data_IF_220909569518
#
_entry.id   IF_220909569518
#
_cell.length_a   1.000
_cell.length_b   1.000
_cell.length_c   1.000
_cell.angle_alpha   90.00
_cell.angle_beta   90.00
_cell.angle_gamma   90.00
#
_symmetry.space_group_name_H-M   'P 1'
#
loop_
_entity.id
_entity.type
_entity.pdbx_description
1 polymer ?
#
# COMPACT_ATOMS: atom_id res chain seq x y z
N UNK A 1 11.50 -7.36 16.13
CA UNK A 1 11.32 -6.40 15.12
C UNK A 1 12.37 -5.92 14.30
N UNK A 2 12.47 -5.60 13.49
CA UNK A 2 13.68 -4.90 12.19
C UNK A 2 13.80 -3.94 13.33
N UNK A 3 15.46 -3.66 12.91
CA UNK A 3 15.70 -2.55 13.83
C UNK A 3 16.11 -1.50 12.51
N UNK A 4 15.97 0.22 12.50
CA UNK A 4 16.31 0.66 11.16
C UNK A 4 17.85 0.18 10.39
N UNK A 5 18.78 -0.02 10.98
CA UNK A 5 19.81 -0.59 10.28
C UNK A 5 19.17 -1.61 9.04
N UNK A 6 18.47 -2.10 10.18
CA UNK A 6 18.05 -3.79 9.14
C UNK A 6 16.93 -3.17 7.72
N UNK A 7 16.25 -2.14 7.99
CA UNK A 7 15.54 -1.57 6.92
C UNK A 7 16.04 -0.82 5.91
N UNK A 8 17.43 -0.41 6.18
CA UNK A 8 18.39 0.48 5.41
C UNK A 8 19.38 -0.73 4.76
N UNK A 9 19.61 -1.60 5.19
CA UNK A 9 20.19 -2.56 4.38
C UNK A 9 19.35 -2.78 3.07
N UNK A 10 18.27 -3.60 3.31
CA UNK A 10 17.12 -4.13 2.86
C UNK A 10 16.87 -2.39 1.39
N UNK A 11 17.07 -1.72 1.61
CA UNK A 11 16.39 -0.23 0.86
C UNK A 11 17.75 -0.69 0.06
N UNK A 12 19.07 -0.54 0.52
CA UNK A 12 20.15 -0.27 -0.13
C UNK A 12 20.61 -1.24 -1.14
N UNK A 13 19.30 -2.15 -1.07
CA UNK A 13 19.83 -3.61 -2.02
C UNK A 13 18.43 -3.43 -3.22
N UNK A 14 17.42 -2.60 -3.01
CA UNK A 14 16.79 -2.22 -4.08
C UNK A 14 17.18 -2.04 -5.64
N UNK A 15 16.12 -2.83 -6.64
CA UNK A 15 16.25 -2.62 -7.88
C UNK A 15 15.39 -2.41 -8.48
N UNK A 16 15.61 -2.04 -10.04
CA UNK A 16 14.46 -2.28 -10.93
C UNK A 16 13.11 -3.37 -10.39
N UNK A 17 14.13 -4.18 -10.92
CA UNK A 17 13.61 -5.51 -11.04
C UNK A 17 12.97 -6.02 -9.46
N UNK A 18 13.61 -5.94 -8.94
CA UNK A 18 12.85 -6.23 -7.58
C UNK A 18 11.54 -5.51 -7.39
N UNK A 19 11.49 -3.99 -7.77
CA UNK A 19 10.21 -3.06 -7.39
C UNK A 19 9.33 -3.86 -8.08
N UNK A 20 9.49 -3.97 -9.56
CA UNK A 20 8.72 -4.77 -10.97
C UNK A 20 7.99 -5.51 -10.32
N UNK A 21 8.75 -6.39 -9.71
CA UNK A 21 8.30 -7.68 -9.45
C UNK A 21 7.10 -7.60 -8.15
N UNK A 22 7.48 -7.02 -7.04
CA UNK A 22 6.45 -6.49 -6.19
C UNK A 22 5.43 -5.64 -6.61
N UNK A 23 5.71 -4.88 -7.11
CA UNK A 23 4.68 -3.76 -8.15
C UNK A 23 3.49 -4.67 -8.76
N UNK A 24 4.03 -5.82 -9.70
CA UNK A 24 3.00 -6.85 -10.26
C UNK A 24 2.61 -7.80 -9.44
N UNK A 25 3.12 -7.81 -8.61
CA UNK A 25 2.73 -8.81 -7.30
C UNK A 25 1.45 -8.94 -6.52
N UNK A 26 1.74 -7.34 -6.13
CA UNK A 26 1.34 -6.60 -4.43
C UNK A 26 -0.14 -5.61 -5.55
N UNK A 27 0.50 -4.74 -6.28
CA UNK A 27 0.06 -3.19 -6.71
C UNK A 27 -0.84 -3.57 -7.88
N UNK A 28 -0.99 -4.59 -8.68
CA UNK A 28 -1.35 -4.57 -10.05
C UNK A 28 -2.06 -6.01 -10.12
N UNK A 29 -2.11 -7.45 -9.09
CA UNK A 29 -2.85 -8.56 -9.11
C UNK A 29 -2.37 -9.37 -10.41
N UNK A 30 -1.01 -9.33 -10.40
CA UNK A 30 -0.20 -10.01 -11.22
C UNK A 30 -0.05 -9.48 -12.49
N UNK A 31 -0.64 -8.11 -12.83
CA UNK A 31 -1.11 -8.00 -14.63
C UNK A 31 -0.08 -7.11 -14.67
N UNK A 32 0.91 -6.26 -15.97
CA UNK A 32 1.79 -5.36 -16.01
C UNK A 32 1.11 -4.53 -17.43
N UNK A 33 1.35 -3.34 -17.00
CA UNK A 33 1.34 -2.72 -18.71
C UNK A 33 2.53 -1.97 -18.59
N UNK A 34 3.00 -1.52 -19.43
CA UNK A 34 4.66 -0.84 -19.93
C UNK A 34 4.25 0.55 -19.17
N UNK A 35 3.03 1.02 -18.84
CA UNK A 35 2.65 2.45 -18.20
C UNK A 35 3.32 2.62 -17.21
N UNK A 36 3.36 1.62 -15.82
CA UNK A 36 3.30 1.11 -14.78
C UNK A 36 5.35 1.43 -14.51
N UNK A 37 5.98 0.97 -15.49
CA UNK A 37 7.16 0.85 -15.33
C UNK A 37 7.86 2.91 -15.44
N UNK A 38 7.16 3.49 -15.20
CA UNK A 38 7.39 4.80 -14.67
C UNK A 38 7.25 4.93 -12.96
N UNK A 39 6.58 4.26 -12.58
CA UNK A 39 6.57 3.76 -11.31
C UNK A 39 7.96 3.42 -10.53
N UNK A 40 8.35 2.33 -11.77
CA UNK A 40 9.90 1.56 -11.25
C UNK A 40 10.38 2.23 -11.84
N UNK A 41 11.25 3.23 -12.24
CA UNK A 41 12.34 3.81 -12.98
C UNK A 41 12.04 4.46 -12.38
N UNK A 42 11.48 5.24 -11.48
CA UNK A 42 11.28 6.73 -10.03
C UNK A 42 12.05 6.01 -9.30
N UNK A 43 11.37 4.92 -8.57
CA UNK A 43 11.68 4.63 -7.05
C UNK A 43 13.08 3.85 -7.81
N UNK A 44 13.56 3.35 -8.38
CA UNK A 44 15.02 2.59 -9.01
C UNK A 44 15.89 3.87 -9.35
N UNK A 45 15.84 4.56 -9.96
CA UNK A 45 16.65 6.26 -10.31
C UNK A 45 16.90 6.73 -8.86
N UNK A 46 16.08 7.09 -7.90
CA UNK A 46 16.73 7.57 -6.86
C UNK A 46 17.50 6.35 -6.21
N UNK A 47 17.65 5.36 -6.15
CA UNK A 47 17.83 4.31 -5.09
C UNK A 47 19.42 4.35 -6.47
N UNK A 48 19.75 4.57 -7.33
CA UNK A 48 20.72 4.32 -8.40
C UNK A 48 21.67 5.75 -8.42
N UNK A 49 21.34 6.61 -8.30
CA UNK A 49 22.33 8.15 -7.90
C UNK A 49 22.82 8.12 -6.84
N UNK A 50 24.18 9.45 -6.84
CA UNK A 50 24.92 9.47 -5.63
C UNK A 50 23.67 9.98 -4.10
N UNK A 51 22.64 10.46 -4.04
CA UNK A 51 21.80 10.26 -3.10
C UNK A 51 21.53 8.86 -2.11
N UNK A 52 21.81 8.02 -2.93
CA UNK A 52 20.87 6.46 -2.81
C UNK A 52 21.36 6.33 -1.37
N UNK A 53 22.07 6.41 -0.41
CA UNK A 53 22.32 6.11 1.32
C UNK A 53 21.62 7.35 1.66
N UNK A 54 21.34 8.49 1.37
CA UNK A 54 20.45 9.88 1.92
C UNK A 54 19.02 8.69 1.69
N UNK A 55 18.53 8.28 0.26
CA UNK A 55 16.79 7.84 -0.06
C UNK A 55 17.04 6.56 0.73
N UNK A 56 18.09 5.39 1.19
CA UNK A 56 17.65 4.10 1.86
C UNK A 56 17.77 4.78 3.36
N UNK A 57 18.24 5.37 4.25
CA UNK A 57 18.68 6.00 5.26
C UNK A 57 17.15 6.49 5.67
N UNK A 58 16.04 7.49 4.87
CA UNK A 58 14.74 7.93 4.82
C UNK A 58 13.88 6.84 4.77
N UNK A 59 14.15 6.38 3.79
CA UNK A 59 13.48 4.93 3.96
C UNK A 59 13.21 4.06 4.45
N UNK A 60 14.14 3.93 5.40
CA UNK A 60 14.31 2.95 6.71
C UNK A 60 13.51 3.46 7.78
N UNK A 61 13.83 4.64 7.94
CA UNK A 61 13.24 5.77 9.08
C UNK A 61 11.53 5.58 8.92
N UNK A 62 11.39 5.71 7.63
CA UNK A 62 9.94 5.84 7.63
C UNK A 62 9.68 4.43 7.75
N UNK A 63 9.89 3.04 7.40
CA UNK A 63 9.72 1.68 7.24
C UNK A 63 9.49 1.93 9.09
N UNK A 64 10.54 2.37 9.83
CA UNK A 64 10.36 1.94 11.29
C UNK A 64 8.81 2.65 11.79
N UNK A 65 8.56 4.01 11.54
CA UNK A 65 7.88 5.13 11.84
C UNK A 65 6.21 3.54 11.37
N UNK A 66 6.60 3.52 10.11
CA UNK A 66 5.18 2.54 9.97
C UNK A 66 4.99 1.30 10.88
N UNK A 67 6.03 0.60 11.45
CA UNK A 67 6.22 -0.63 12.22
C UNK A 67 5.30 0.06 13.68
N UNK A 68 6.07 1.09 14.12
CA UNK A 68 5.96 1.63 15.62
C UNK A 68 4.43 2.58 15.80
N UNK A 69 4.15 3.11 14.74
CA UNK A 69 3.22 4.36 14.95
C UNK A 69 1.62 3.63 14.53
N UNK A 70 1.26 2.66 14.56
CA UNK A 70 -0.47 2.50 13.94
C UNK A 70 -1.40 3.22 14.72
N UNK A 71 -2.03 3.54 13.38
CA UNK A 71 -3.52 4.42 13.57
C UNK A 71 -4.71 3.43 13.69
N UNK A 72 -4.63 2.57 13.74
CA UNK A 72 -5.95 1.31 13.38
C UNK A 72 -6.87 1.46 14.48
N UNK A 73 -6.28 1.89 15.78
CA UNK A 73 -7.04 2.33 17.26
C UNK A 73 -7.73 3.52 17.44
N UNK A 74 -7.23 4.14 16.37
CA UNK A 74 -7.97 5.46 16.23
C UNK A 74 -8.95 6.17 15.37
N UNK A 75 -9.14 4.58 14.62
CA UNK A 75 -10.67 4.96 13.90
C UNK A 75 -11.51 5.28 13.89
N UNK A 76 -11.84 4.47 15.39
CA UNK A 76 -13.12 5.01 16.14
C UNK A 76 -13.76 6.84 16.29
N UNK A 77 -12.13 7.24 16.12
CA UNK A 77 -12.21 8.82 16.39
C UNK A 77 -12.59 9.70 15.66
N UNK A 78 -12.38 9.36 14.34
CA UNK A 78 -12.92 10.00 13.11
C UNK A 78 -14.04 10.12 13.56
N UNK A 79 -14.53 11.75 12.69
CA UNK A 79 -15.48 12.73 13.34
C UNK A 79 -16.24 13.09 11.68
N UNK A 80 -15.35 12.63 10.62
CA UNK A 80 -15.54 13.33 9.42
C UNK A 80 -16.06 12.09 8.63
N UNK A 81 -16.95 12.79 7.68
CA UNK A 81 -17.59 11.63 6.54
C UNK A 81 -16.17 10.96 5.50
N UNK A 82 -15.66 9.32 5.77
CA UNK A 82 -14.98 8.72 5.17
C UNK A 82 -15.27 8.14 4.53
N UNK A 83 -14.77 7.56 3.29
CA UNK A 83 -14.87 6.39 2.29
C UNK A 83 -13.48 5.61 2.31
N UNK A 84 -14.04 4.89 2.21
CA UNK A 84 -12.40 3.55 1.88
C UNK A 84 -12.84 2.74 0.63
N UNK A 85 -11.60 3.50 0.02
CA UNK A 85 -11.37 2.20 -1.69
C UNK A 85 -10.63 1.39 -1.35
N UNK A 86 -11.15 0.11 -1.86
CA UNK A 86 -9.88 -0.90 -1.77
C UNK A 86 -10.37 -1.86 -2.48
N UNK A 87 -8.71 -2.51 -3.41
CA UNK A 87 -8.54 -3.66 -3.99
C UNK A 87 -8.45 -4.66 -3.38
N UNK A 88 -9.42 -5.49 -3.28
CA UNK A 88 -9.36 -6.93 -2.80
C UNK A 88 -8.37 -7.73 -3.28
N UNK A 89 -7.87 -7.81 -4.17
CA UNK A 89 -6.19 -8.59 -4.52
C UNK A 89 -5.11 -8.29 -3.80
N UNK A 90 -5.01 -7.00 -3.16
CA UNK A 90 -4.36 -6.27 -2.20
C UNK A 90 -3.35 -7.31 -1.32
N UNK A 91 -2.07 -7.65 -1.44
CA UNK A 91 -1.40 -8.70 -0.56
C UNK A 91 -0.22 -7.30 0.35
N UNK A 92 -0.89 -6.56 0.75
CA UNK A 92 0.57 -5.63 1.50
C UNK A 92 0.72 -5.82 2.39
N UNK A 93 1.81 -6.07 3.19
CA UNK A 93 2.06 -6.49 4.84
C UNK A 93 3.24 -6.33 4.69
N UNK A 94 3.95 -4.84 5.85
CA UNK A 94 4.60 -4.53 5.69
C UNK A 94 5.64 -5.86 6.42
N UNK A 95 6.91 -6.27 6.39
CA UNK A 95 7.43 -7.19 7.15
C UNK A 95 7.01 -8.51 6.81
N UNK A 96 6.21 -8.80 6.00
CA UNK A 96 5.52 -10.62 5.35
C UNK A 96 6.67 -11.49 5.23
N UNK A 97 7.32 -10.91 4.58
CA UNK A 97 9.21 -11.91 4.11
C UNK A 97 9.34 -12.45 4.96
N UNK A 98 9.52 -11.54 6.08
CA UNK A 98 10.31 -12.57 7.45
C UNK A 98 9.35 -12.31 8.28
N UNK A 99 8.07 -12.56 8.23
CA UNK A 99 7.49 -13.32 9.29
C UNK A 99 7.16 -15.19 8.63
N UNK A 100 7.05 -15.38 10.03
CA UNK A 100 6.79 -16.62 10.20
C UNK A 100 5.47 -17.41 9.27
N UNK A 101 5.56 -18.45 8.75
CA UNK A 101 4.84 -19.28 7.64
C UNK A 101 3.46 -18.99 7.94
N UNK A 102 2.98 -19.31 9.47
CA UNK A 102 1.59 -19.37 9.91
C UNK A 102 1.22 -17.43 9.66
N UNK A 103 1.63 -16.81 10.11
CA UNK A 103 1.49 -15.52 10.11
C UNK A 103 1.57 -14.67 8.64
N UNK A 104 2.35 -15.19 7.76
CA UNK A 104 2.34 -14.72 6.59
C UNK A 104 1.15 -14.72 5.63
N UNK A 105 0.45 -16.29 5.70
CA UNK A 105 -0.27 -16.82 5.64
C UNK A 105 -1.49 -15.85 5.80
N UNK A 106 -1.69 -14.96 6.66
CA UNK A 106 -2.64 -14.51 7.29
C UNK A 106 -2.49 -12.61 6.96
N UNK A 107 -1.21 -12.42 6.78
CA UNK A 107 -0.89 -11.04 6.63
C UNK A 107 -1.36 -10.62 5.45
N UNK A 108 -1.71 -9.13 4.98
CA UNK A 108 -2.40 -8.60 3.65
C UNK A 108 -3.39 -9.21 3.45
N UNK A 109 -4.49 -10.01 3.61
CA UNK A 109 -5.13 -10.39 2.48
C UNK A 109 -6.58 -9.16 2.90
N UNK A 110 -6.39 -8.59 2.09
CA UNK A 110 -7.53 -7.03 1.55
C UNK A 110 -8.75 -7.21 2.03
N UNK A 111 -9.39 -8.47 1.58
CA UNK A 111 -10.47 -8.80 1.68
C UNK A 111 -11.43 -8.63 3.07
N UNK A 112 -10.55 -9.00 3.69
CA UNK A 112 -10.81 -8.97 5.69
C UNK A 112 -10.37 -7.56 6.31
N UNK A 113 -9.37 -6.92 6.19
CA UNK A 113 -9.20 -5.79 6.79
C UNK A 113 -9.58 -4.24 6.67
N UNK A 114 -10.03 -4.36 4.95
CA UNK A 114 -10.94 -3.26 4.39
C UNK A 114 -11.95 -3.24 4.80
N UNK A 115 -12.82 -4.45 5.10
CA UNK A 115 -14.24 -3.95 6.14
C UNK A 115 -14.02 -3.91 7.27
N UNK A 116 -13.04 -4.20 8.20
CA UNK A 116 -13.16 -4.48 9.42
C UNK A 116 -12.23 -3.05 9.42
N UNK A 117 -11.72 -2.29 8.91
CA UNK A 117 -11.40 -1.34 8.89
C UNK A 117 -12.63 -0.34 9.17
N UNK A 118 -13.52 -0.21 7.62
CA UNK A 118 -14.89 0.26 7.60
C UNK A 118 -15.64 0.03 8.74
N UNK A 119 -15.67 -1.11 9.38
CA UNK A 119 -16.52 -1.53 10.49
C UNK A 119 -16.27 -0.56 12.02
N UNK A 120 -15.09 -0.18 12.03
CA UNK A 120 -14.43 0.52 13.19
C UNK A 120 -14.48 2.38 12.42
N UNK A 121 -14.69 2.81 11.88
CA UNK A 121 -14.85 4.32 11.78
C UNK A 121 -16.56 4.41 11.20
N UNK A 122 -17.23 5.26 11.97
CA UNK A 122 -18.31 6.04 12.19
C UNK A 122 -18.82 6.20 10.98
N UNK A 123 -19.84 5.72 10.49
CA UNK A 123 -20.69 6.34 9.10
C UNK A 123 -19.90 6.66 8.11
N UNK A 124 -18.59 5.52 8.01
CA UNK A 124 -17.47 5.12 6.92
C UNK A 124 -18.64 4.68 5.68
N UNK A 125 -18.12 4.81 4.56
CA UNK A 125 -18.71 4.26 3.11
C UNK A 125 -17.43 2.78 2.59
N UNK A 126 -18.04 2.02 2.58
CA UNK A 126 -16.85 0.89 1.60
C UNK A 126 -16.88 0.36 0.16
N UNK A 127 -16.04 1.24 -0.60
CA UNK A 127 -15.98 0.86 -1.95
C UNK A 127 -15.21 -0.44 -2.10
N UNK A 128 -15.33 -1.46 -2.78
CA UNK A 128 -14.53 -2.68 -3.00
C UNK A 128 -14.74 -3.20 -4.85
N UNK A 129 -13.16 -2.86 -4.98
CA UNK A 129 -12.28 -2.86 -6.36
C UNK A 129 -12.61 -4.48 -6.56
N UNK A 130 -13.34 -5.72 -6.88
CA UNK A 130 -12.82 -6.76 -7.16
C UNK A 130 -11.90 -7.29 -7.95
N UNK A 131 -10.96 -8.05 -7.47
CA UNK A 131 -9.52 -8.64 -8.68
C UNK A 131 -8.60 -7.32 -8.92
N UNK A 132 -8.65 -6.19 -8.08
CA UNK A 132 -7.65 -5.36 -8.24
C UNK A 132 -6.86 -5.10 -6.94
N UNK A 133 -5.47 -4.69 -6.99
CA UNK A 133 -4.46 -5.08 -6.07
C UNK A 133 -4.36 -3.78 -5.56
N UNK A 134 -3.11 -2.82 -5.03
CA UNK A 134 -2.92 -2.60 -4.07
C UNK A 134 -3.02 -0.64 -5.04
N UNK A 135 -3.01 -0.79 -5.80
CA UNK A 135 -3.24 0.47 -6.95
C UNK A 135 -4.25 0.25 -7.99
N UNK A 136 -5.63 0.18 -7.26
CA UNK A 136 -6.64 0.49 -8.32
C UNK A 136 -7.13 1.17 -9.19
N UNK A 137 -6.24 2.22 -8.87
CA UNK A 137 -6.52 3.55 -9.29
C UNK A 137 -5.63 3.88 -10.50
N UNK A 138 -4.57 3.28 -10.64
CA UNK A 138 -3.66 2.91 -11.67
C UNK A 138 -3.91 1.78 -12.86
N UNK A 139 -4.59 0.57 -12.40
CA UNK A 139 -5.47 -0.30 -12.55
C UNK A 139 -5.80 -0.13 -13.58
N UNK A 140 -7.17 0.49 -13.23
CA UNK A 140 -8.82 0.93 -13.79
C UNK A 140 -9.08 2.54 -13.84
N UNK A 141 -8.34 3.14 -14.16
CA UNK A 141 -8.32 4.57 -13.70
C UNK A 141 -9.65 5.34 -13.82
N UNK A 142 -10.40 5.08 -15.12
CA UNK A 142 -11.58 5.59 -15.59
C UNK A 142 -12.70 4.71 -14.02
N UNK A 143 -12.98 3.45 -13.84
CA UNK A 143 -13.33 3.21 -13.11
C UNK A 143 -13.60 3.69 -11.40
N UNK A 144 -12.35 3.85 -11.41
CA UNK A 144 -11.70 4.40 -10.32
C UNK A 144 -11.89 5.95 -10.01
N UNK A 145 -11.64 6.74 -11.40
CA UNK A 145 -12.17 8.14 -10.84
C UNK A 145 -13.67 8.51 -10.87
N UNK A 146 -14.25 7.60 -11.16
CA UNK A 146 -15.63 7.37 -11.73
C UNK A 146 -16.16 6.84 -9.91
N UNK A 147 -15.75 6.52 -9.67
CA UNK A 147 -16.31 6.04 -8.22
C UNK A 147 -15.74 6.43 -7.18
N UNK A 148 -14.40 7.63 -7.21
CA UNK A 148 -14.44 8.50 -6.34
C UNK A 148 -14.80 9.82 -6.59
N UNK A 149 -15.32 10.31 -7.36
CA UNK A 149 -16.22 11.50 -7.56
C UNK A 149 -17.69 11.25 -7.40
N UNK A 150 -18.24 10.07 -7.75
CA UNK A 150 -19.41 9.86 -6.93
C UNK A 150 -19.44 9.58 -5.23
N UNK A 151 -18.54 8.84 -5.15
CA UNK A 151 -18.43 9.38 -3.58
C UNK A 151 -18.24 10.56 -2.78
N UNK A 152 -17.28 11.55 -3.74
CA UNK A 152 -17.33 13.33 -3.05
C UNK A 152 -18.53 13.66 -3.50
N UNK A 153 -19.28 13.57 -3.91
CA UNK A 153 -20.53 14.40 -4.40
C UNK A 153 -21.86 14.00 -3.30
N UNK A 154 -21.86 12.24 -2.90
CA UNK A 154 -22.73 11.28 -1.93
C UNK A 154 -22.22 12.60 -0.63
N UNK A 155 -21.19 13.17 -0.14
CA UNK A 155 -20.34 13.23 0.75
C UNK A 155 -20.85 14.86 0.95
N UNK A 156 -21.31 15.53 -0.03
CA UNK A 156 -21.92 17.07 0.40
C UNK A 156 -22.41 17.13 1.24
N UNK A 157 -21.53 18.55 2.32
CA UNK A 157 -22.03 18.90 3.45
C UNK A 157 -23.72 19.15 4.08
#
# INVERSE_FOLDING_TARGET
MPQVDQWNERALKLTADSVRSDEKATYYGGRWKPEYERGVDMLAGLNAGPGKKVVAWNSALICDMIFTQPVIHEFPKLTVPTVLMIGDADTTAIGSDIAPPESKAKLGNYAVPGKQAAALIPGSSLIVFPGMGHAPQMEEPEEFNRQLVEAMESVAP
#
